data_IF_970822298840
#
_entry.id   IF_970822298840
#
_cell.length_a   1.000
_cell.length_b   1.000
_cell.length_c   1.000
_cell.angle_alpha   90.00
_cell.angle_beta   90.00
_cell.angle_gamma   90.00
#
_symmetry.space_group_name_H-M   'P 1'
#
loop_
_entity.id
_entity.type
_entity.pdbx_description
1 polymer ?
#
# COMPACT_ATOMS: atom_id res chain seq x y z
N UNK A 1 12.82 -15.69 -14.51
CA UNK A 1 11.74 -14.50 -14.06
C UNK A 1 10.93 -14.49 -13.11
N UNK A 2 11.46 -13.25 -12.15
CA UNK A 2 10.45 -13.38 -10.83
C UNK A 2 9.28 -12.77 -11.06
N UNK A 3 8.04 -13.41 -10.66
CA UNK A 3 6.49 -12.69 -10.95
C UNK A 3 5.82 -12.04 -10.00
N UNK A 4 5.55 -11.19 -9.61
CA UNK A 4 5.29 -10.02 -8.43
C UNK A 4 3.90 -9.58 -8.74
N UNK A 5 3.07 -9.75 -7.41
CA UNK A 5 1.76 -8.76 -7.29
C UNK A 5 1.86 -7.78 -6.68
N UNK A 6 1.19 -6.96 -7.40
CA UNK A 6 1.19 -5.77 -6.05
C UNK A 6 -0.34 -5.26 -6.19
N UNK A 7 -0.71 -5.91 -4.96
CA UNK A 7 -2.05 -5.51 -4.69
C UNK A 7 -2.87 -4.48 -3.61
N UNK A 8 -3.85 -4.02 -4.21
CA UNK A 8 -3.76 -2.47 -3.42
C UNK A 8 -5.57 -1.95 -3.10
N UNK A 9 -5.66 -1.75 -2.32
CA UNK A 9 -7.42 -0.79 -1.67
C UNK A 9 -7.25 0.59 -1.62
N UNK A 10 -7.69 0.86 -2.24
CA UNK A 10 -7.87 2.47 -2.35
C UNK A 10 -10.11 2.98 -2.38
N UNK A 11 -10.15 3.95 -1.87
CA UNK A 11 -11.27 4.77 -1.78
C UNK A 11 -11.48 5.80 -3.06
N UNK A 12 -10.67 7.21 -2.66
CA UNK A 12 -10.29 8.26 -3.85
C UNK A 12 -9.38 8.03 -5.44
N UNK A 13 -8.68 7.09 -5.17
CA UNK A 13 -8.02 6.51 -6.10
C UNK A 13 -6.74 6.88 -6.33
N UNK A 14 -6.25 7.50 -4.84
CA UNK A 14 -5.06 8.23 -4.45
C UNK A 14 -3.84 6.98 -4.82
N UNK A 15 -4.08 6.18 -4.55
CA UNK A 15 -3.06 4.79 -4.05
C UNK A 15 -3.04 3.66 -5.09
N UNK A 16 -3.77 4.18 -5.94
CA UNK A 16 -4.21 3.31 -7.56
C UNK A 16 -2.81 3.88 -7.86
N UNK A 17 -2.12 5.59 -8.41
CA UNK A 17 -1.16 5.51 -9.14
C UNK A 17 0.22 4.95 -7.77
N UNK A 18 0.30 5.11 -6.93
CA UNK A 18 1.50 4.85 -5.69
C UNK A 18 1.79 3.34 -6.32
N UNK A 19 0.86 2.51 -6.36
CA UNK A 19 1.01 1.06 -6.82
C UNK A 19 1.43 0.73 -7.94
N UNK A 20 0.52 1.56 -9.02
CA UNK A 20 1.14 1.28 -10.55
C UNK A 20 2.86 1.83 -10.30
N UNK A 21 3.13 3.17 -9.74
CA UNK A 21 4.68 3.37 -9.62
C UNK A 21 5.66 2.30 -9.22
N UNK A 22 5.01 1.69 -8.09
CA UNK A 22 5.81 0.94 -7.50
C UNK A 22 5.53 -0.69 -8.37
N UNK A 23 4.95 -1.10 -9.08
CA UNK A 23 4.98 -2.08 -10.08
C UNK A 23 6.01 -1.67 -11.26
N UNK A 24 5.68 -0.28 -11.73
CA UNK A 24 6.64 -0.09 -12.43
C UNK A 24 8.15 -0.01 -12.60
N UNK A 25 8.41 0.85 -11.72
CA UNK A 25 9.77 0.25 -10.88
C UNK A 25 10.39 -0.93 -10.81
N UNK A 26 9.57 -1.99 -9.88
CA UNK A 26 10.06 -3.66 -10.09
C UNK A 26 10.09 -3.69 -11.24
N UNK A 27 8.92 -3.64 -12.53
CA UNK A 27 9.56 -4.42 -13.38
C UNK A 27 10.72 -3.88 -14.34
N UNK A 28 11.42 -2.55 -13.85
CA UNK A 28 12.40 -1.91 -14.41
C UNK A 28 13.31 -2.86 -14.27
N UNK A 29 13.50 -3.90 -12.92
CA UNK A 29 14.41 -4.29 -12.59
C UNK A 29 14.53 -5.84 -13.18
N UNK A 30 13.61 -6.26 -14.66
CA UNK A 30 13.11 -7.35 -15.39
C UNK A 30 12.38 -8.35 -14.70
N UNK A 31 11.45 -7.94 -13.77
CA UNK A 31 10.52 -9.05 -12.86
C UNK A 31 9.01 -8.79 -13.87
N UNK A 32 8.45 -9.80 -13.69
CA UNK A 32 6.74 -9.82 -14.62
C UNK A 32 6.20 -9.25 -12.93
N UNK A 33 5.58 -7.89 -13.50
CA UNK A 33 4.59 -7.38 -12.25
C UNK A 33 3.55 -7.40 -12.86
N UNK A 34 2.14 -7.70 -11.72
CA UNK A 34 0.71 -7.31 -11.86
C UNK A 34 0.33 -6.80 -10.90
N UNK A 35 -0.58 -5.77 -11.51
CA UNK A 35 -1.13 -4.67 -10.11
C UNK A 35 -2.23 -4.58 -10.35
N UNK A 36 -2.76 -5.30 -9.09
CA UNK A 36 -4.49 -5.01 -9.29
C UNK A 36 -5.30 -5.09 -7.72
N UNK A 37 -6.43 -4.44 -8.39
CA UNK A 37 -7.40 -3.98 -6.93
C UNK A 37 -7.21 -5.51 -5.91
N UNK A 38 -7.03 -5.41 -4.48
CA UNK A 38 -7.24 -6.67 -3.54
C UNK A 38 -8.59 -7.43 -4.23
N UNK A 39 -9.60 -7.08 -4.09
CA UNK A 39 -10.85 -7.66 -4.65
C UNK A 39 -10.96 -8.41 -5.80
N UNK A 40 -9.90 -8.07 -6.76
CA UNK A 40 -9.86 -8.53 -8.25
C UNK A 40 -9.20 -9.98 -8.07
N UNK A 41 -8.12 -10.43 -7.41
CA UNK A 41 -7.02 -11.06 -6.51
C UNK A 41 -8.24 -12.26 -6.42
N UNK A 42 -8.19 -13.42 -6.98
CA UNK A 42 -8.70 -14.48 -6.19
C UNK A 42 -7.85 -15.96 -5.64
N UNK A 43 -6.69 -15.66 -6.16
CA UNK A 43 -5.69 -16.89 -5.83
C UNK A 43 -4.21 -15.86 -5.68
N UNK A 44 -3.36 -16.35 -5.09
CA UNK A 44 -2.15 -16.01 -5.31
C UNK A 44 -0.82 -17.56 -6.16
N UNK A 45 -1.59 -18.15 -6.88
CA UNK A 45 -0.91 -19.10 -7.36
C UNK A 45 -0.09 -18.45 -8.55
N UNK A 46 1.51 -19.07 -8.65
CA UNK A 46 2.09 -18.53 -9.56
C UNK A 46 3.15 -17.68 -9.06
N UNK A 47 2.36 -16.73 -8.65
CA UNK A 47 3.65 -15.49 -7.71
C UNK A 47 4.65 -15.79 -6.96
N UNK A 48 5.82 -15.36 -6.94
CA UNK A 48 7.03 -15.41 -6.35
C UNK A 48 7.23 -14.47 -5.02
N UNK A 49 6.38 -13.48 -5.29
CA UNK A 49 6.30 -12.16 -3.83
C UNK A 49 5.14 -11.20 -4.16
N UNK A 50 4.66 -10.90 -2.82
CA UNK A 50 3.62 -9.91 -3.33
C UNK A 50 3.67 -8.80 -2.64
N UNK A 51 3.20 -7.46 -2.91
CA UNK A 51 3.05 -6.29 -2.23
C UNK A 51 1.40 -6.14 -2.05
N UNK A 52 1.78 -5.41 -0.89
CA UNK A 52 0.13 -5.34 -0.11
C UNK A 52 0.07 -4.02 0.07
N UNK A 53 -1.16 -2.67 -0.46
CA UNK A 53 -0.65 -1.32 0.11
C UNK A 53 -2.32 -1.24 0.13
N UNK A 54 -2.92 -0.35 0.93
CA UNK A 54 -3.93 0.23 1.31
C UNK A 54 -4.08 1.64 1.34
N UNK A 55 -5.34 2.68 1.25
CA UNK A 55 -4.90 3.52 2.12
C UNK A 55 -5.58 3.48 3.24
N UNK A 56 -4.91 4.97 3.80
CA UNK A 56 -5.55 4.67 5.65
C UNK A 56 -6.57 5.66 5.67
N UNK A 57 -7.89 5.08 5.93
CA UNK A 57 -9.10 5.52 6.53
C UNK A 57 -9.32 5.33 8.03
N UNK A 58 -9.51 6.22 8.67
CA UNK A 58 -9.91 6.39 10.43
C UNK A 58 -8.64 5.84 11.11
N UNK A 59 -7.39 5.94 10.58
CA UNK A 59 -6.44 5.30 11.33
C UNK A 59 -6.12 4.01 11.52
N UNK A 60 -6.59 3.16 10.01
CA UNK A 60 -7.12 1.69 9.89
C UNK A 60 -6.66 1.96 8.13
N UNK A 61 -5.82 0.42 8.05
CA UNK A 61 -6.18 -0.04 6.37
C UNK A 61 -7.37 -0.29 5.95
N UNK A 62 -7.67 0.11 4.81
CA UNK A 62 -8.61 -0.56 4.53
C UNK A 62 -9.54 -2.32 4.93
N UNK A 63 -10.82 -2.10 4.86
CA UNK A 63 -11.16 -3.47 5.46
C UNK A 63 -10.96 -4.56 4.31
N UNK A 64 -10.95 -4.45 3.32
CA UNK A 64 -11.06 -4.92 2.19
C UNK A 64 -8.88 -5.74 2.30
N UNK A 65 -8.41 -5.18 2.01
CA UNK A 65 -7.40 -4.88 2.24
C UNK A 65 -6.46 -5.61 3.88
N UNK A 66 -6.86 -6.00 4.43
CA UNK A 66 -7.00 -6.47 6.20
C UNK A 66 -7.42 -7.80 5.86
N UNK A 67 -8.66 -8.10 5.10
CA UNK A 67 -9.22 -9.55 4.77
C UNK A 67 -8.13 -10.03 3.86
N UNK A 68 -8.19 -9.63 2.96
CA UNK A 68 -7.41 -9.93 1.75
C UNK A 68 -5.84 -10.58 2.17
N UNK A 69 -5.29 -10.07 3.53
CA UNK A 69 -3.92 -10.30 3.83
C UNK A 69 -4.75 -12.02 4.79
N UNK A 70 -5.88 -11.89 5.47
CA UNK A 70 -6.33 -12.88 6.37
C UNK A 70 -6.70 -14.11 5.47
N UNK A 71 -7.14 -13.68 4.53
CA UNK A 71 -7.96 -14.81 3.79
C UNK A 71 -6.30 -15.52 2.51
N UNK A 72 -5.39 -14.89 2.87
CA UNK A 72 -4.37 -15.31 1.68
C UNK A 72 -3.21 -15.72 3.48
N UNK A 73 -3.31 -15.27 4.31
CA UNK A 73 -2.38 -15.81 4.72
C UNK A 73 -1.40 -16.88 4.93
N UNK A 74 -1.47 -17.98 4.87
CA UNK A 74 -0.61 -19.53 4.18
C UNK A 74 0.09 -19.00 3.38
N UNK A 75 -0.55 -18.55 2.43
CA UNK A 75 0.44 -18.25 1.09
C UNK A 75 1.34 -17.08 0.79
N UNK A 76 0.42 -15.74 1.84
CA UNK A 76 1.65 -14.85 1.59
C UNK A 76 2.79 -14.93 2.49
N UNK A 77 2.78 -16.51 3.58
CA UNK A 77 3.59 -16.70 4.88
C UNK A 77 4.77 -17.52 4.17
N UNK A 78 4.68 -17.96 2.73
CA UNK A 78 5.52 -18.61 2.22
C UNK A 78 6.40 -18.36 1.35
N UNK A 79 5.66 -17.06 0.69
CA UNK A 79 6.50 -16.27 0.10
C UNK A 79 6.68 -14.96 0.64
N UNK A 80 8.27 -14.34 0.03
CA UNK A 80 8.61 -12.80 0.77
C UNK A 80 7.04 -11.90 0.12
N UNK A 81 6.59 -11.22 1.39
CA UNK A 81 5.58 -10.41 0.94
C UNK A 81 6.09 -8.82 1.84
N UNK A 82 6.25 -8.12 0.89
CA UNK A 82 6.01 -6.42 2.17
C UNK A 82 4.72 -5.29 1.57
N UNK A 83 4.30 -4.35 2.77
CA UNK A 83 3.46 -3.33 3.21
C UNK A 83 3.64 -2.17 2.58
N UNK A 84 2.88 -1.42 1.95
CA UNK A 84 2.76 -0.03 1.67
C UNK A 84 1.49 0.20 2.42
N UNK A 85 1.44 1.57 2.81
CA UNK A 85 0.59 2.64 3.19
C UNK A 85 0.42 3.99 2.46
N UNK A 86 -0.91 4.50 1.95
CA UNK A 86 -0.85 5.86 1.95
C UNK A 86 -1.73 6.49 2.57
N UNK A 87 -1.22 7.64 3.31
CA UNK A 87 -2.01 8.03 4.38
C UNK A 87 -1.98 9.77 4.55
N UNK A 88 -2.58 10.37 4.53
CA UNK A 88 -2.58 12.23 4.18
C UNK A 88 -2.24 12.60 5.94
N UNK A 89 -1.89 11.68 6.79
CA UNK A 89 -1.00 11.95 8.36
C UNK A 89 0.35 12.61 7.84
N UNK A 90 1.27 11.80 6.88
CA UNK A 90 2.20 11.77 6.49
C UNK A 90 2.89 13.24 5.67
N UNK A 91 1.43 13.94 4.94
CA UNK A 91 2.04 15.35 4.14
C UNK A 91 3.16 16.67 5.87
N UNK A 92 2.87 16.07 6.72
CA UNK A 92 3.86 16.64 7.83
C UNK A 92 5.11 15.19 8.06
N UNK A 93 5.71 15.05 7.51
CA UNK A 93 7.09 13.89 7.51
C UNK A 93 8.12 14.19 8.79
N UNK A 94 7.23 13.76 10.25
CA UNK A 94 8.26 14.08 11.33
C UNK A 94 8.27 12.82 11.58
N UNK A 95 9.44 12.09 12.30
CA UNK A 95 9.45 10.69 12.83
C UNK A 95 8.44 10.74 14.09
N UNK A 96 7.50 11.24 14.77
CA UNK A 96 6.48 10.99 15.65
C UNK A 96 5.03 10.62 14.71
N UNK A 97 5.07 11.23 13.44
CA UNK A 97 3.96 10.89 12.87
C UNK A 97 4.22 9.88 11.90
N UNK A 98 5.62 9.67 11.37
CA UNK A 98 5.90 8.07 10.82
C UNK A 98 5.86 6.87 12.02
N UNK A 99 5.81 7.14 13.48
CA UNK A 99 6.07 5.72 14.38
C UNK A 99 4.12 5.78 14.76
N UNK A 100 3.41 7.10 14.48
CA UNK A 100 1.84 6.92 14.87
C UNK A 100 1.12 6.06 13.40
N UNK A 101 1.56 6.33 12.54
CA UNK A 101 1.38 6.24 10.52
C UNK A 101 1.29 4.46 10.95
N UNK A 102 2.74 4.04 11.40
CA UNK A 102 3.12 2.63 11.33
C UNK A 102 2.76 2.00 12.49
N UNK A 103 2.21 2.44 13.26
CA UNK A 103 1.14 1.88 14.58
C UNK A 103 -0.15 1.05 13.72
N UNK A 104 -0.58 2.23 12.82
CA UNK A 104 -2.00 1.89 11.71
C UNK A 104 -1.59 0.34 11.12
N UNK A 105 -0.15 -0.30 11.38
CA UNK A 105 -0.50 -1.77 10.26
C UNK A 105 -0.21 -2.53 11.31
N UNK A 106 -0.35 -2.67 12.77
CA UNK A 106 -0.51 -2.76 13.80
C UNK A 106 -1.46 -4.71 13.47
N UNK A 107 -2.60 -4.14 13.10
CA UNK A 107 -3.82 -5.07 13.13
C UNK A 107 -3.01 -6.18 12.06
N UNK A 108 -3.05 -5.34 10.79
CA UNK A 108 -2.39 -6.47 9.88
C UNK A 108 -0.89 -7.25 10.09
N UNK A 109 -0.15 -6.50 11.15
CA UNK A 109 0.93 -7.22 11.21
C UNK A 109 1.22 -8.52 12.15
N UNK A 110 -0.40 -8.64 12.84
CA UNK A 110 -0.27 -9.56 13.81
C UNK A 110 -0.97 -10.52 12.93
N UNK A 111 -1.27 -10.48 12.23
CA UNK A 111 -2.21 -11.80 10.87
C UNK A 111 -1.00 -12.29 10.02
N UNK A 112 0.66 -11.10 9.84
CA UNK A 112 1.60 -11.47 8.87
C UNK A 112 2.74 -10.47 8.96
N UNK A 113 3.94 -10.47 9.86
CA UNK A 113 4.56 -9.69 9.23
C UNK A 113 5.36 -9.68 8.08
N UNK A 114 5.36 -8.55 7.73
CA UNK A 114 6.15 -8.25 6.18
C UNK A 114 7.74 -8.04 6.17
N UNK A 115 8.43 -8.75 5.25
CA UNK A 115 9.60 -8.19 4.96
C UNK A 115 10.05 -6.46 5.08
N UNK A 116 9.23 -5.87 4.46
CA UNK A 116 9.06 -4.41 4.23
C UNK A 116 7.93 -3.36 4.22
N UNK A 117 8.23 -2.55 5.15
CA UNK A 117 6.84 -1.36 4.95
C UNK A 117 7.42 0.01 4.17
N UNK A 118 6.60 0.34 3.39
CA UNK A 118 6.57 1.48 2.72
C UNK A 118 5.67 2.49 3.24
N UNK A 119 5.89 3.66 3.72
CA UNK A 119 4.69 4.96 4.52
C UNK A 119 4.68 6.16 3.24
N UNK A 120 3.87 6.67 2.30
CA UNK A 120 3.56 7.51 1.86
C UNK A 120 2.46 8.44 2.10
N UNK A 121 3.15 9.41 1.81
CA UNK A 121 1.95 11.00 2.04
C UNK A 121 0.88 10.19 0.69
N UNK A 122 -0.45 11.00 0.90
CA UNK A 122 -1.45 10.65 -0.22
C UNK A 122 -2.04 12.00 -0.78
N UNK A 123 -2.71 12.22 -1.95
CA UNK A 123 -3.19 12.89 -1.98
C UNK A 123 -5.06 13.06 -1.63
N UNK A 124 -5.24 14.31 -1.22
CA UNK A 124 -6.92 14.01 -0.82
C UNK A 124 -7.61 15.58 -2.07
N UNK A 125 -8.34 14.84 -2.52
CA UNK A 125 -8.63 15.77 -3.53
C UNK A 125 -10.43 15.06 -3.23
N UNK A 126 -11.57 16.44 -2.56
CA UNK A 126 -12.52 16.23 -2.23
C UNK A 126 -13.23 15.55 -3.44
N UNK A 127 -13.51 16.14 -4.72
CA UNK A 127 -14.17 15.47 -6.17
C UNK A 127 -13.70 14.16 -6.12
N UNK A 128 -13.37 13.49 -5.90
CA UNK A 128 -12.93 12.07 -5.81
C UNK A 128 -13.02 11.40 -4.61
N UNK A 129 -14.06 11.82 -4.07
CA UNK A 129 -14.39 11.24 -2.47
C UNK A 129 -16.03 10.85 -2.87
N UNK A 130 -16.81 9.98 -2.47
CA UNK A 130 -17.84 9.60 -1.85
C UNK A 130 -18.42 10.63 -1.64
N UNK A 131 -19.97 11.11 -0.81
CA UNK A 131 -20.40 12.01 -0.55
C UNK A 131 -20.92 12.11 1.15
N UNK A 132 -20.31 10.43 1.47
CA UNK A 132 -20.31 10.19 2.95
C UNK A 132 -18.49 10.52 3.02
N UNK A 133 -17.84 10.15 2.32
CA UNK A 133 -16.48 10.04 3.03
C UNK A 133 -16.08 11.91 2.64
N UNK A 134 -16.23 12.16 1.46
CA UNK A 134 -16.42 13.76 1.90
C UNK A 134 -16.65 14.62 2.67
N UNK A 135 -17.86 14.13 3.58
CA UNK A 135 -18.66 14.93 4.68
C UNK A 135 -17.53 14.87 5.77
N UNK A 136 -17.50 13.37 6.10
CA UNK A 136 -15.97 12.82 6.93
C UNK A 136 -15.18 13.78 6.80
N UNK A 137 -14.47 13.70 5.65
CA UNK A 137 -13.21 14.50 5.90
C UNK A 137 -13.27 16.02 5.84
N UNK A 138 -14.40 16.70 5.65
CA UNK A 138 -14.73 17.93 6.57
C UNK A 138 -14.92 18.29 7.37
N UNK A 139 -15.40 16.92 7.72
CA UNK A 139 -15.79 17.19 9.62
C UNK A 139 -14.29 17.24 10.36
N UNK A 140 -13.49 15.95 9.88
CA UNK A 140 -12.02 15.98 10.38
C UNK A 140 -11.24 17.05 9.82
N UNK A 141 -11.36 18.11 9.45
CA UNK A 141 -10.42 19.52 8.37
C UNK A 141 -9.54 18.69 7.84
N UNK A 142 -9.83 17.86 7.02
CA UNK A 142 -8.87 17.53 6.26
C UNK A 142 -8.91 18.50 5.00
N UNK A 143 -7.33 18.74 4.72
CA UNK A 143 -6.70 19.76 3.53
C UNK A 143 -7.08 18.97 2.54
N UNK A 144 -7.24 19.48 1.38
CA UNK A 144 -7.15 19.06 0.21
C UNK A 144 -5.37 19.25 -0.80
N UNK A 145 -5.23 18.29 -1.31
CA UNK A 145 -3.80 18.87 -1.65
C UNK A 145 -2.99 17.71 -2.53
N UNK A 146 -1.61 17.05 -2.36
CA UNK A 146 -1.15 16.27 -3.76
C UNK A 146 0.15 16.38 -2.93
N UNK A 147 0.83 15.71 -1.85
CA UNK A 147 1.82 15.23 -1.03
C UNK A 147 2.53 14.23 -0.99
N UNK A 148 2.19 13.43 -2.46
CA UNK A 148 2.81 12.31 -2.88
C UNK A 148 4.07 12.82 -3.35
N UNK A 149 5.14 12.28 -2.72
CA UNK A 149 6.93 12.35 -3.05
C UNK A 149 6.95 10.75 -3.72
N UNK A 150 7.27 10.98 -5.22
CA UNK A 150 7.12 9.54 -6.04
C UNK A 150 8.92 9.03 -5.78
N UNK A 151 9.89 10.18 -6.06
CA UNK A 151 11.11 9.79 -5.70
C UNK A 151 11.44 8.86 -4.93
N UNK A 152 10.42 9.23 -3.29
CA UNK A 152 10.77 7.76 -2.14
C UNK A 152 10.08 6.56 -2.48
N UNK A 153 8.91 7.11 -3.46
CA UNK A 153 7.87 5.91 -3.42
C UNK A 153 8.52 4.70 -4.62
N UNK A 154 9.19 5.36 -5.70
CA UNK A 154 10.35 5.03 -6.69
C UNK A 154 11.37 4.18 -5.70
N UNK A 155 12.23 4.79 -4.67
CA UNK A 155 13.13 4.47 -4.07
C UNK A 155 12.85 2.98 -3.00
N UNK A 156 11.63 3.37 -2.13
CA UNK A 156 11.43 1.98 -1.39
C UNK A 156 11.22 0.81 -2.84
N UNK A 157 10.43 1.01 -3.93
CA UNK A 157 10.55 -0.23 -4.95
C UNK A 157 11.66 -0.67 -4.95
N UNK A 158 12.68 -0.11 -5.73
CA UNK A 158 13.96 -0.31 -6.09
C UNK A 158 14.54 -1.51 -4.91
N UNK A 159 14.70 -0.47 -3.35
CA UNK A 159 15.10 -1.65 -2.33
C UNK A 159 14.20 -3.12 -2.58
N UNK A 160 13.17 -2.90 -2.97
CA UNK A 160 12.27 -4.33 -2.87
C UNK A 160 13.02 -5.10 -3.53
N UNK A 161 13.58 -4.82 -4.38
CA UNK A 161 14.57 -6.08 -5.24
C UNK A 161 15.26 -6.91 -4.13
N UNK A 162 15.90 -6.43 -3.60
CA UNK A 162 17.25 -7.06 -2.85
C UNK A 162 15.86 -8.18 -1.79
N UNK A 163 14.63 -7.49 -1.36
CA UNK A 163 13.97 -7.72 0.11
C UNK A 163 13.25 -9.07 -0.72
N UNK A 164 12.74 -8.85 -1.97
CA UNK A 164 11.48 -10.22 -2.67
C UNK A 164 12.10 -11.15 -3.45
N UNK A 165 13.03 -10.12 -4.39
CA UNK A 165 13.89 -10.94 -5.46
C UNK A 165 14.91 -11.74 -5.38
N UNK A 166 15.60 -10.87 -4.65
CA UNK A 166 17.11 -11.79 -4.00
C UNK A 166 17.00 -12.40 -3.08
N UNK A 167 15.92 -12.32 -2.11
CA UNK A 167 15.61 -13.32 -0.77
C UNK A 167 15.50 -14.44 -1.01
#
# INVERSE_FOLDING_TARGET
MKKILVAYATRAGSTVQVAETIGETLSATGATVDVRPVKTVTDLKGYDAVVVGSAIRMGQWLPEAVQFVKNNQPALGSIPTAYFLVSGFLREDTPEMRSQVQAFLDPVRQILEPKSIGMFAGKMDYSKLSWLDRTIAKAVKSVEGDWRNWDAIRGWAQGLQTTLVCA
#
